data_IF_130094241105
#
_entry.id   IF_130094241105
#
_cell.length_a   1.000
_cell.length_b   1.000
_cell.length_c   1.000
_cell.angle_alpha   90.00
_cell.angle_beta   90.00
_cell.angle_gamma   90.00
#
_symmetry.space_group_name_H-M   'P 1'
#
loop_
_entity.id
_entity.type
_entity.pdbx_description
1 polymer ?
#
# COMPACT_ATOMS: atom_id res chain seq x y z
N UNK A 1 30.71 69.36 -21.70
CA UNK A 1 28.96 69.57 -20.79
C UNK A 1 28.22 69.01 -21.76
N UNK A 2 27.85 67.54 -21.31
CA UNK A 2 27.39 67.15 -20.46
C UNK A 2 27.35 65.87 -20.59
N UNK A 3 27.98 64.81 -19.99
CA UNK A 3 27.06 63.64 -19.02
C UNK A 3 26.10 63.81 -18.61
N UNK A 4 26.03 61.99 -18.67
CA UNK A 4 24.60 61.18 -17.62
C UNK A 4 24.89 60.12 -18.56
N UNK A 5 25.59 58.70 -18.15
CA UNK A 5 25.54 58.30 -16.84
C UNK A 5 24.03 58.16 -16.30
N UNK A 6 24.15 56.65 -16.92
CA UNK A 6 23.13 55.57 -16.40
C UNK A 6 23.30 54.03 -16.52
N UNK A 7 24.02 53.84 -15.61
CA UNK A 7 24.14 52.64 -14.64
C UNK A 7 23.62 51.40 -14.46
N UNK A 8 24.96 50.20 -15.15
CA UNK A 8 25.06 48.67 -14.74
C UNK A 8 23.85 48.61 -14.10
N UNK A 9 22.85 47.67 -14.55
CA UNK A 9 22.05 46.77 -13.34
C UNK A 9 23.39 45.66 -13.46
N UNK A 10 23.41 45.08 -12.49
CA UNK A 10 23.93 44.51 -11.81
C UNK A 10 22.87 43.31 -11.55
N UNK A 11 23.48 42.35 -12.66
CA UNK A 11 22.50 40.69 -12.30
C UNK A 11 22.77 40.01 -10.94
N UNK A 12 22.21 40.28 -9.68
CA UNK A 12 22.31 39.37 -8.81
C UNK A 12 21.93 37.67 -9.13
N UNK A 13 22.79 37.38 -9.41
CA UNK A 13 22.75 35.73 -9.54
C UNK A 13 22.20 35.19 -7.53
N UNK A 14 21.31 35.15 -7.83
CA UNK A 14 19.94 34.28 -6.73
C UNK A 14 20.98 33.09 -6.57
N UNK A 15 21.56 32.01 -5.47
CA UNK A 15 21.87 30.79 -5.97
C UNK A 15 20.65 29.80 -5.81
N UNK A 16 20.56 29.43 -7.50
CA UNK A 16 19.64 28.34 -7.15
C UNK A 16 20.20 27.25 -6.43
N UNK A 17 19.68 27.68 -4.90
CA UNK A 17 20.14 26.50 -3.59
C UNK A 17 18.44 26.21 -3.37
N UNK A 18 18.60 24.47 -3.80
CA UNK A 18 17.37 23.98 -3.24
C UNK A 18 15.98 23.94 -3.44
N UNK A 19 15.45 24.53 -4.12
CA UNK A 19 13.94 24.41 -4.06
C UNK A 19 13.23 23.30 -2.86
N UNK A 20 12.64 24.23 -2.10
CA UNK A 20 11.74 23.61 -0.86
C UNK A 20 10.69 22.36 -2.09
N UNK A 21 11.10 21.01 -1.79
CA UNK A 21 10.47 20.34 -2.42
C UNK A 21 9.38 20.69 -0.96
N UNK A 22 8.09 20.99 -1.02
CA UNK A 22 7.46 20.84 0.13
C UNK A 22 6.79 19.63 -0.30
N UNK A 23 7.04 18.87 0.65
CA UNK A 23 7.10 17.28 1.24
C UNK A 23 5.71 16.90 0.08
N UNK A 24 5.36 16.55 -0.94
CA UNK A 24 4.53 16.36 -1.38
C UNK A 24 3.65 14.99 -1.06
N UNK A 25 2.60 15.05 -0.30
CA UNK A 25 1.77 13.64 0.21
C UNK A 25 1.32 13.37 -1.34
N UNK A 26 1.23 11.51 -1.22
CA UNK A 26 1.01 10.70 -2.45
C UNK A 26 -0.33 10.25 -2.18
N UNK A 27 -1.04 9.83 -3.63
CA UNK A 27 -2.34 9.23 -3.39
C UNK A 27 -3.62 9.80 -2.59
N UNK A 28 -3.56 11.21 -2.43
CA UNK A 28 -4.39 11.33 -1.82
C UNK A 28 -4.10 11.17 -0.03
N UNK A 29 -3.10 10.47 0.54
CA UNK A 29 -2.90 9.99 1.30
C UNK A 29 -2.00 10.97 2.58
N UNK A 30 -1.70 10.84 3.55
CA UNK A 30 -0.39 11.48 4.27
C UNK A 30 0.65 10.89 4.17
N UNK A 31 0.82 9.91 3.58
CA UNK A 31 2.73 9.60 3.12
C UNK A 31 2.80 10.45 1.80
N UNK A 32 4.14 10.61 2.78
CA UNK A 32 4.82 11.83 1.06
C UNK A 32 5.89 11.05 0.35
N UNK A 33 6.62 11.82 -0.55
CA UNK A 33 7.46 11.55 -1.30
C UNK A 33 8.76 11.25 -0.55
N UNK A 34 9.09 12.02 0.20
CA UNK A 34 10.49 12.11 1.23
C UNK A 34 10.27 10.63 1.80
N UNK A 35 9.28 10.45 2.74
CA UNK A 35 9.23 9.28 3.12
C UNK A 35 9.28 7.62 2.51
N UNK A 36 8.56 7.89 1.19
CA UNK A 36 8.30 6.41 0.21
C UNK A 36 10.22 6.63 -0.04
N UNK A 37 11.32 7.68 -0.56
CA UNK A 37 12.16 7.40 -0.91
C UNK A 37 13.02 6.74 0.65
N UNK A 38 13.17 7.49 1.30
CA UNK A 38 13.43 7.35 2.73
C UNK A 38 13.56 5.49 3.15
N UNK A 39 12.50 5.01 2.60
CA UNK A 39 11.79 3.79 3.54
C UNK A 39 12.49 2.95 1.98
N UNK A 40 12.24 2.90 0.99
CA UNK A 40 12.76 2.03 0.14
C UNK A 40 14.23 2.14 -0.14
N UNK A 41 15.23 3.50 0.09
CA UNK A 41 16.54 3.22 -0.14
C UNK A 41 17.17 2.68 0.96
N UNK A 42 16.60 2.43 2.46
CA UNK A 42 16.81 1.62 3.35
C UNK A 42 16.42 0.30 3.59
N UNK A 43 15.72 -0.30 2.52
CA UNK A 43 15.16 -1.66 2.02
C UNK A 43 15.83 -2.19 1.42
N UNK A 44 16.73 -1.47 0.02
CA UNK A 44 17.45 -1.89 -0.94
C UNK A 44 18.80 -1.13 -0.30
N UNK A 45 19.06 -0.95 0.41
CA UNK A 45 20.57 -0.72 0.72
C UNK A 45 21.49 0.48 0.09
N UNK A 46 20.77 1.23 -0.71
CA UNK A 46 21.26 2.20 -1.60
C UNK A 46 21.17 3.62 -1.11
N UNK A 47 21.89 4.26 -1.75
CA UNK A 47 21.86 6.18 -1.54
C UNK A 47 21.45 6.80 -2.67
N UNK A 48 21.11 5.97 -3.61
CA UNK A 48 19.99 6.44 -4.59
C UNK A 48 18.88 7.32 -4.25
N UNK A 49 18.57 8.16 -5.53
CA UNK A 49 17.45 9.32 -4.96
C UNK A 49 16.16 9.19 -6.24
N UNK A 50 14.97 9.39 -6.30
CA UNK A 50 14.61 9.58 -6.87
C UNK A 50 14.16 10.78 -7.91
N UNK A 51 13.99 10.58 -9.13
CA UNK A 51 14.00 11.31 -10.21
C UNK A 51 12.90 12.94 -10.04
N UNK A 52 13.60 13.28 -10.71
CA UNK A 52 12.43 14.48 -10.85
C UNK A 52 11.41 14.15 -11.29
N UNK A 53 11.50 13.29 -12.49
CA UNK A 53 10.18 12.95 -13.19
C UNK A 53 9.23 11.28 -12.43
N UNK A 54 9.81 11.39 -11.01
CA UNK A 54 9.17 10.21 -10.38
C UNK A 54 7.55 10.50 -10.39
N UNK A 55 6.56 9.57 -10.64
CA UNK A 55 5.65 9.24 -10.74
C UNK A 55 4.73 8.65 -9.71
N UNK A 56 3.75 8.70 -9.51
CA UNK A 56 2.69 7.51 -9.00
C UNK A 56 1.47 7.34 -9.36
N UNK A 57 1.32 5.98 -10.19
CA UNK A 57 -0.67 6.02 -10.65
C UNK A 57 -0.71 5.14 -9.91
N UNK A 58 -2.18 5.88 -9.82
CA UNK A 58 -3.19 4.74 -8.95
C UNK A 58 -3.73 3.71 -9.45
N UNK A 59 -3.72 2.64 -8.73
CA UNK A 59 -4.60 1.31 -9.43
C UNK A 59 -5.35 0.54 -8.81
N UNK A 60 -5.97 0.00 -9.59
CA UNK A 60 -6.85 -0.70 -8.59
C UNK A 60 -8.20 0.34 -8.33
N UNK A 61 -8.43 1.52 -8.54
CA UNK A 61 -10.04 2.42 -8.38
C UNK A 61 -10.85 1.56 -9.07
N UNK A 62 -11.88 1.74 -7.79
CA UNK A 62 -13.07 0.66 -8.09
C UNK A 62 -13.06 -0.35 -7.84
N UNK A 63 -11.83 -1.31 -7.64
CA UNK A 63 -11.85 -2.61 -7.49
C UNK A 63 -12.25 -3.13 -6.07
N UNK A 64 -12.53 -2.25 -5.22
CA UNK A 64 -13.38 -2.91 -3.67
C UNK A 64 -12.20 -3.11 -2.86
N UNK A 65 -11.02 -2.73 -3.10
CA UNK A 65 -9.95 -2.44 -2.48
C UNK A 65 -9.75 -1.63 -0.93
N UNK A 66 -9.68 -2.66 0.50
CA UNK A 66 -8.98 -1.85 1.42
C UNK A 66 -8.10 -0.91 1.73
N UNK A 67 -7.95 -0.18 0.70
CA UNK A 67 -6.40 0.08 0.33
C UNK A 67 -6.21 1.41 -0.59
N UNK A 68 -5.70 2.35 -0.54
CA UNK A 68 -5.22 3.03 -2.13
C UNK A 68 -4.09 2.47 -2.45
N UNK A 69 -3.97 2.18 -3.93
CA UNK A 69 -2.90 1.11 -4.41
C UNK A 69 -2.30 2.25 -5.27
N UNK A 70 -1.29 2.69 -5.15
CA UNK A 70 -0.24 3.11 -6.44
C UNK A 70 0.91 2.39 -7.04
N UNK A 71 1.20 2.39 -8.26
CA UNK A 71 2.40 1.79 -8.76
C UNK A 71 3.37 3.10 -8.97
N UNK A 72 4.45 2.90 -8.17
CA UNK A 72 5.49 3.74 -7.88
C UNK A 72 6.61 3.72 -8.73
N UNK A 73 6.94 5.03 -9.53
CA UNK A 73 8.10 4.79 -10.86
C UNK A 73 8.79 5.72 -9.69
N UNK A 74 10.14 5.25 -9.71
CA UNK A 74 10.78 6.36 -8.83
C UNK A 74 11.77 7.03 -10.07
N UNK A 75 12.09 6.29 -11.38
CA UNK A 75 12.75 7.53 -11.86
C UNK A 75 14.48 7.37 -11.11
N UNK A 76 14.91 6.53 -11.02
CA UNK A 76 16.08 6.60 -9.76
C UNK A 76 17.59 7.29 -10.52
N UNK A 77 17.79 8.38 -9.52
CA UNK A 77 18.99 9.23 -10.48
C UNK A 77 20.35 7.89 -9.83
N UNK A 78 20.51 8.16 -10.83
CA UNK A 78 22.35 6.61 -10.64
C UNK A 78 21.31 5.39 -10.36
N UNK A 79 22.30 4.19 -10.55
CA UNK A 79 22.04 2.95 -10.46
C UNK A 79 20.62 2.30 -10.78
N UNK A 80 19.72 2.79 -11.82
CA UNK A 80 18.96 2.67 -12.55
C UNK A 80 18.88 1.22 -13.18
N UNK A 81 20.03 0.33 -13.60
CA UNK A 81 19.67 -1.00 -14.26
C UNK A 81 20.38 -1.87 -13.12
N UNK A 82 20.88 -1.36 -11.94
CA UNK A 82 20.65 -2.38 -10.98
C UNK A 82 19.47 -2.10 -9.58
N UNK A 83 18.50 -1.39 -9.72
CA UNK A 83 17.46 -1.24 -8.95
C UNK A 83 16.29 -1.72 -9.48
N UNK A 84 15.09 -1.65 -8.78
CA UNK A 84 13.81 -1.87 -9.52
C UNK A 84 13.22 -0.60 -9.96
N UNK A 85 12.53 -0.99 -11.34
CA UNK A 85 11.97 0.31 -11.88
C UNK A 85 10.76 0.56 -11.74
N UNK A 86 9.78 -0.21 -11.01
CA UNK A 86 8.96 0.36 -10.39
C UNK A 86 8.41 -0.54 -9.18
N UNK A 87 7.28 -0.39 -8.25
CA UNK A 87 6.77 -1.21 -7.45
C UNK A 87 5.28 -0.36 -7.09
N UNK A 88 4.54 -1.36 -6.25
CA UNK A 88 3.22 -1.29 -5.92
C UNK A 88 3.75 -0.94 -4.43
N UNK A 89 2.97 0.04 -4.19
CA UNK A 89 2.57 0.83 -2.98
C UNK A 89 1.11 0.16 -2.55
N UNK A 90 1.14 0.21 -1.37
CA UNK A 90 -0.12 -0.28 -0.40
C UNK A 90 -0.69 0.36 0.62
N UNK A 91 -1.07 1.60 0.99
CA UNK A 91 -1.60 2.30 1.98
C UNK A 91 -3.26 2.12 2.16
N UNK A 92 -3.27 0.94 3.54
CA UNK A 92 -4.66 1.19 4.13
C UNK A 92 -5.45 2.33 3.99
N UNK A 93 -6.58 2.47 3.63
CA UNK A 93 -7.48 3.16 3.95
C UNK A 93 -8.78 3.30 4.00
N UNK A 94 -9.08 3.80 5.10
CA UNK A 94 -11.00 3.39 4.78
C UNK A 94 -12.09 5.00 4.03
N UNK A 95 -11.35 5.99 3.79
CA UNK A 95 -11.80 6.82 3.12
C UNK A 95 -12.14 6.57 1.50
N UNK A 96 -11.41 5.83 0.57
CA UNK A 96 -11.64 4.69 -0.77
C UNK A 96 -12.63 4.11 -0.29
N UNK A 97 -12.27 3.05 0.64
CA UNK A 97 -13.26 2.01 0.82
C UNK A 97 -14.71 2.62 0.93
N UNK A 98 -15.04 4.00 1.88
CA UNK A 98 -16.36 4.32 2.12
C UNK A 98 -16.86 4.88 1.01
N UNK A 99 -16.10 5.24 0.11
CA UNK A 99 -16.18 6.32 -1.16
C UNK A 99 -17.10 4.46 -2.50
N UNK A 100 -16.18 3.70 -2.63
CA UNK A 100 -16.71 2.64 -2.95
C UNK A 100 -18.24 2.32 -2.78
N UNK A 101 -18.28 2.06 -0.85
CA UNK A 101 -19.46 1.24 -0.18
C UNK A 101 -20.89 2.30 -0.68
N UNK A 102 -20.43 3.11 -0.51
CA UNK A 102 -21.15 4.39 -0.67
C UNK A 102 -21.83 4.63 -2.12
N UNK A 103 -21.35 4.04 -3.60
CA UNK A 103 -21.31 3.99 -4.66
C UNK A 103 -22.22 2.84 -4.77
N UNK A 104 -21.96 1.42 -4.20
CA UNK A 104 -22.80 0.45 -4.01
C UNK A 104 -23.65 0.49 -3.96
N UNK A 105 -24.40 1.59 -2.26
CA UNK A 105 -25.57 1.17 -1.85
C UNK A 105 -26.51 2.10 -2.22
N UNK A 106 -27.83 1.16 -2.76
CA UNK A 106 -28.62 1.91 -2.49
C UNK A 106 -29.31 1.98 -1.47
N UNK A 107 -30.13 2.88 -0.73
CA UNK A 107 -29.93 3.69 0.87
C UNK A 107 -30.54 2.64 1.63
N UNK A 108 -30.84 1.29 0.64
CA UNK A 108 -31.13 0.03 1.65
C UNK A 108 -30.80 -0.52 2.58
N UNK A 109 -29.08 -0.57 2.42
CA UNK A 109 -28.33 -0.85 3.47
C UNK A 109 -27.95 -0.25 4.55
N UNK A 110 -28.22 1.38 4.30
CA UNK A 110 -28.12 1.99 5.44
C UNK A 110 -29.28 1.66 6.62
N UNK A 111 -30.32 1.34 5.84
CA UNK A 111 -31.74 1.07 7.16
C UNK A 111 -30.86 -0.24 7.77
N UNK A 112 -30.34 -1.23 7.29
CA UNK A 112 -29.81 -2.46 8.68
C UNK A 112 -29.12 -1.92 9.59
N UNK A 113 -28.24 -0.87 9.76
CA UNK A 113 -27.58 -0.57 10.61
C UNK A 113 -28.63 0.48 11.69
N UNK A 114 -29.72 -0.25 12.18
CA UNK A 114 -30.41 0.62 13.49
C UNK A 114 -29.43 1.06 14.50
N UNK A 115 -29.79 2.20 15.06
CA UNK A 115 -29.25 3.03 16.39
C UNK A 115 -27.53 3.81 16.60
N UNK A 116 -26.69 3.19 15.07
CA UNK A 116 -25.79 3.52 15.08
C UNK A 116 -25.26 5.09 13.91
N UNK A 117 -24.32 5.93 14.47
CA UNK A 117 -23.92 6.84 13.90
C UNK A 117 -23.41 6.79 12.84
N UNK A 118 -23.57 7.19 11.21
CA UNK A 118 -22.48 7.18 10.19
C UNK A 118 -21.19 7.19 10.70
N UNK A 119 -20.90 8.39 11.86
CA UNK A 119 -19.08 8.40 12.21
C UNK A 119 -18.85 6.99 13.21
N UNK A 120 -19.66 6.40 13.95
CA UNK A 120 -19.09 5.17 14.82
C UNK A 120 -18.88 4.26 13.29
N UNK A 121 -19.64 3.85 12.72
CA UNK A 121 -19.55 2.95 11.14
C UNK A 121 -18.39 3.25 10.76
N UNK A 122 -18.04 4.55 10.49
CA UNK A 122 -16.74 5.11 9.67
C UNK A 122 -15.24 4.09 10.54
N UNK A 123 -15.72 4.78 12.05
CA UNK A 123 -14.81 4.73 12.84
C UNK A 123 -14.15 2.63 13.37
N UNK A 124 -15.67 1.85 12.96
CA UNK A 124 -15.08 0.70 13.33
C UNK A 124 -14.33 0.48 11.81
N UNK A 125 -15.06 0.52 10.94
CA UNK A 125 -14.79 -0.35 9.42
C UNK A 125 -12.70 0.71 8.97
N UNK A 126 -12.69 1.61 9.83
CA UNK A 126 -11.20 2.10 9.46
C UNK A 126 -10.23 0.90 10.80
N UNK A 127 -10.98 0.94 11.67
CA UNK A 127 -9.91 -0.45 12.59
C UNK A 127 -10.06 -0.93 12.28
N UNK A 128 -10.83 -1.77 11.62
CA UNK A 128 -10.97 -3.18 10.65
C UNK A 128 -10.32 -3.09 9.75
N UNK A 129 -10.05 -2.21 8.99
CA UNK A 129 -8.82 -2.24 8.00
C UNK A 129 -7.27 -2.43 8.43
N UNK A 130 -7.52 -1.65 9.54
CA UNK A 130 -5.76 -1.38 9.91
C UNK A 130 -5.39 -2.65 10.68
N UNK A 131 -6.67 -3.48 11.18
CA UNK A 131 -6.26 -4.85 11.54
C UNK A 131 -6.32 -5.87 10.22
N UNK A 132 -6.75 -5.65 9.40
CA UNK A 132 -6.41 -6.36 8.21
C UNK A 132 -5.18 -6.47 7.20
N UNK A 133 -4.66 -4.91 7.43
CA UNK A 133 -3.70 -4.79 7.06
C UNK A 133 -2.47 -5.04 8.17
N UNK A 134 -2.23 -5.03 9.18
CA UNK A 134 -1.25 -5.64 10.10
C UNK A 134 -1.43 -7.22 10.29
N UNK A 135 -2.35 -7.85 9.21
CA UNK A 135 -2.35 -9.44 9.66
C UNK A 135 -1.90 -9.80 7.42
N UNK A 136 -1.62 -8.63 6.71
CA UNK A 136 -1.18 -9.26 5.51
C UNK A 136 0.42 -8.58 5.77
N UNK A 137 0.59 -7.88 6.76
CA UNK A 137 1.43 -7.57 6.92
C UNK A 137 2.85 -8.93 7.18
N UNK A 138 1.85 -9.15 8.35
CA UNK A 138 2.29 -10.54 9.02
C UNK A 138 2.62 -11.77 8.36
N UNK A 139 1.46 -11.79 7.23
CA UNK A 139 1.75 -12.90 5.81
C UNK A 139 2.92 -12.74 5.44
N UNK A 140 3.10 -11.35 5.08
CA UNK A 140 4.15 -11.23 4.40
C UNK A 140 5.83 -11.60 4.84
N UNK A 141 6.09 -11.74 6.54
CA UNK A 141 6.81 -11.87 7.02
C UNK A 141 7.17 -12.89 7.23
N UNK A 142 5.51 -14.06 7.49
CA UNK A 142 5.87 -15.44 7.74
C UNK A 142 6.19 -15.64 6.34
N UNK A 143 5.65 -15.59 5.34
CA UNK A 143 6.30 -15.84 3.38
C UNK A 143 8.02 -15.84 3.43
N UNK A 144 8.36 -15.03 4.16
CA UNK A 144 9.90 -15.01 4.10
C UNK A 144 10.62 -15.41 4.73
N UNK A 145 10.08 -15.58 6.12
CA UNK A 145 10.72 -16.84 7.14
C UNK A 145 10.49 -18.54 6.98
N UNK A 146 9.94 -19.03 5.68
CA UNK A 146 9.84 -20.06 5.26
C UNK A 146 10.62 -20.70 4.98
N UNK A 147 11.22 -21.46 4.57
CA UNK A 147 12.35 -22.14 3.83
C UNK A 147 12.54 -22.52 2.53
N UNK A 148 10.88 -22.60 2.31
CA UNK A 148 10.17 -22.79 0.58
C UNK A 148 9.43 -21.38 0.82
N UNK A 149 10.17 -20.60 0.25
CA UNK A 149 9.18 -19.15 0.17
C UNK A 149 7.85 -19.53 -0.53
N UNK A 150 6.78 -18.74 -0.49
CA UNK A 150 5.33 -18.94 -1.28
C UNK A 150 5.72 -18.04 -2.31
N UNK A 151 4.87 -18.31 -3.94
CA UNK A 151 5.06 -17.88 -4.98
C UNK A 151 4.74 -16.29 -4.71
N UNK A 152 4.53 -15.28 -3.84
CA UNK A 152 3.92 -14.04 -3.49
C UNK A 152 4.80 -12.79 -4.12
N UNK A 153 4.37 -12.06 -4.39
CA UNK A 153 5.16 -10.74 -4.62
C UNK A 153 6.24 -10.51 -3.52
N UNK A 154 7.75 -10.15 -4.09
CA UNK A 154 8.40 -9.41 -2.69
C UNK A 154 7.84 -8.48 -2.16
N UNK A 155 7.74 -8.60 -0.56
CA UNK A 155 7.79 -7.07 0.26
C UNK A 155 9.30 -6.41 0.47
N UNK A 156 9.37 -5.41 -0.12
CA UNK A 156 10.39 -4.78 0.38
C UNK A 156 10.63 -4.05 1.49
N UNK A 157 9.19 -2.95 1.46
CA UNK A 157 8.77 -2.04 2.91
C UNK A 157 7.70 -3.43 3.48
N UNK A 158 7.66 -3.35 4.36
CA UNK A 158 6.28 -3.95 5.23
C UNK A 158 6.22 -2.92 6.52
N UNK A 159 5.42 -2.68 6.98
CA UNK A 159 5.27 -1.42 8.21
C UNK A 159 4.17 -1.98 8.78
N UNK A 160 3.84 -2.10 9.49
CA UNK A 160 1.87 -2.14 10.45
C UNK A 160 1.63 -0.80 10.82
N UNK A 161 0.43 -0.57 10.91
CA UNK A 161 -0.21 0.42 11.35
C UNK A 161 -0.12 0.36 12.95
N UNK A 162 0.29 1.63 13.98
CA UNK A 162 0.48 1.64 14.91
C UNK A 162 0.15 2.62 15.23
N UNK A 163 -1.48 3.08 15.96
CA UNK A 163 -1.86 4.19 15.97
C UNK A 163 -0.93 5.22 16.60
N UNK A 164 -0.81 6.40 16.26
CA UNK A 164 -0.35 7.81 16.38
C UNK A 164 1.70 7.66 16.20
N UNK A 165 1.90 6.02 15.88
CA UNK A 165 3.40 6.07 15.00
C UNK A 165 3.41 5.88 13.68
N UNK A 166 2.69 4.97 13.47
CA UNK A 166 2.87 4.52 11.64
C UNK A 166 1.44 4.21 11.07
N UNK A 167 1.27 4.77 9.79
CA UNK A 167 -0.15 4.76 8.81
C UNK A 167 -0.05 3.56 8.58
N UNK A 168 0.95 2.43 8.55
CA UNK A 168 1.27 1.32 7.80
C UNK A 168 1.14 1.35 6.32
N UNK A 169 2.46 0.72 5.74
CA UNK A 169 2.88 0.99 4.31
C UNK A 169 2.84 -0.95 4.12
N UNK A 170 2.44 -1.11 2.83
CA UNK A 170 3.65 -2.29 2.30
C UNK A 170 3.97 -2.21 0.77
N UNK A 171 5.12 -1.77 0.49
CA UNK A 171 6.03 -1.65 -0.54
C UNK A 171 6.38 -3.22 -1.32
N UNK A 172 5.41 -3.69 -2.58
CA UNK A 172 5.86 -4.40 -3.02
C UNK A 172 7.00 -4.76 -4.39
N UNK A 173 6.86 -5.85 -4.80
CA UNK A 173 7.29 -5.79 -6.25
C UNK A 173 6.26 -5.91 -6.96
N UNK A 174 6.74 -5.04 -8.34
CA UNK A 174 6.08 -4.83 -9.26
C UNK A 174 5.56 -5.84 -10.51
N UNK A 175 4.70 -7.05 -10.49
CA UNK A 175 4.67 -7.50 -11.74
C UNK A 175 3.85 -7.53 -12.90
N UNK A 176 5.22 -6.67 -13.35
CA UNK A 176 4.04 -5.57 -14.35
C UNK A 176 3.87 -6.18 -15.66
N UNK A 177 4.43 -7.33 -15.77
CA UNK A 177 4.22 -8.11 -17.02
C UNK A 177 3.01 -9.69 -16.42
N UNK A 178 2.78 -9.60 -15.51
CA UNK A 178 1.65 -10.46 -15.11
C UNK A 178 -0.14 -9.93 -15.21
N UNK A 179 -0.35 -11.35 -16.06
CA UNK A 179 -2.12 -10.85 -16.19
C UNK A 179 -3.27 -11.84 -15.43
N UNK A 180 -4.35 -11.79 -15.07
CA UNK A 180 -5.40 -12.18 -14.15
C UNK A 180 -6.15 -13.32 -15.22
N UNK A 181 -5.51 -14.56 -15.09
CA UNK A 181 -6.73 -15.82 -15.83
C UNK A 181 -7.84 -15.07 -15.64
N UNK A 182 -8.59 -14.92 -16.07
CA UNK A 182 -10.22 -15.16 -15.78
C UNK A 182 -10.97 -16.95 -15.41
N UNK A 183 -12.00 -16.73 -14.66
CA UNK A 183 -12.05 -18.02 -14.47
C UNK A 183 -12.42 -18.96 -15.03
N UNK A 184 -13.30 -18.00 -16.19
CA UNK A 184 -13.82 -18.70 -17.17
C UNK A 184 -12.83 -18.84 -18.35
N UNK A 185 -11.55 -18.80 -18.61
CA UNK A 185 -11.13 -19.12 -19.46
C UNK A 185 -10.40 -20.79 -18.98
N UNK A 186 -9.83 -21.26 -19.94
CA UNK A 186 -9.72 -22.68 -19.88
C UNK A 186 -8.23 -22.27 -19.19
N UNK A 187 -7.60 -23.40 -18.62
CA UNK A 187 -6.09 -23.51 -17.67
C UNK A 187 -5.79 -25.25 -18.37
N UNK A 188 -4.78 -25.06 -19.05
CA UNK A 188 -3.78 -26.49 -18.98
C UNK A 188 -3.93 -26.92 -17.26
N UNK A 189 -3.71 -28.37 -17.58
CA UNK A 189 -3.42 -29.27 -16.58
C UNK A 189 -2.22 -28.63 -15.90
N UNK A 190 -1.19 -28.70 -16.81
CA UNK A 190 0.28 -27.95 -16.28
C UNK A 190 0.18 -26.44 -15.03
N UNK A 191 -0.48 -25.77 -15.48
CA UNK A 191 -1.41 -24.53 -14.96
C UNK A 191 -1.76 -24.56 -13.58
N UNK A 192 -2.66 -25.31 -13.42
CA UNK A 192 -3.97 -25.72 -13.01
C UNK A 192 -3.10 -26.54 -11.59
N UNK A 193 -1.65 -27.73 -11.96
CA UNK A 193 -1.25 -28.47 -11.39
C UNK A 193 -0.31 -27.56 -10.41
N UNK A 194 0.21 -26.18 -11.12
CA UNK A 194 1.48 -25.50 -10.29
C UNK A 194 0.63 -24.61 -9.17
N UNK A 195 -0.69 -24.14 -9.77
CA UNK A 195 -1.51 -23.77 -8.98
C UNK A 195 -1.97 -24.66 -7.10
N UNK A 196 -2.12 -25.51 -7.49
CA UNK A 196 -2.67 -27.28 -7.02
C UNK A 196 -0.84 -27.40 -5.97
N UNK A 197 -0.06 -27.47 -6.28
CA UNK A 197 0.79 -27.80 -5.50
C UNK A 197 1.80 -26.54 -4.60
N UNK A 198 1.83 -25.44 -5.41
CA UNK A 198 1.78 -23.81 -4.09
C UNK A 198 0.53 -24.20 -3.00
N UNK A 199 -0.30 -24.55 -3.18
CA UNK A 199 -1.85 -24.24 -2.06
C UNK A 199 -1.14 -25.70 -1.24
N UNK A 200 -0.50 -26.78 -1.84
CA UNK A 200 -0.07 -27.67 -1.03
C UNK A 200 0.71 -27.65 -0.02
N UNK A 201 1.64 -26.63 -0.40
CA UNK A 201 2.80 -26.30 -0.33
C UNK A 201 2.59 -25.86 1.34
N UNK A 202 1.53 -24.73 1.27
CA UNK A 202 0.70 -23.94 2.00
C UNK A 202 0.29 -24.72 3.36
N UNK A 203 -0.65 -25.19 3.14
CA UNK A 203 -1.33 -26.39 3.69
C UNK A 203 -0.55 -27.12 4.25
N UNK A 204 0.85 -28.03 4.07
CA UNK A 204 1.38 -28.99 4.28
C UNK A 204 2.37 -28.30 5.69
N UNK A 205 2.24 -26.60 5.50
CA UNK A 205 3.55 -25.81 6.44
C UNK A 205 2.41 -25.21 7.50
N UNK A 206 1.39 -24.65 7.25
CA UNK A 206 0.37 -24.64 8.26
C UNK A 206 0.04 -25.68 9.69
N UNK A 207 -0.21 -26.83 8.88
CA UNK A 207 -0.02 -28.32 9.55
C UNK A 207 0.91 -28.82 10.31
N UNK A 208 2.13 -28.10 9.60
CA UNK A 208 3.35 -28.59 10.60
C UNK A 208 3.83 -27.34 11.59
N UNK A 209 3.56 -26.17 11.55
CA UNK A 209 3.92 -24.87 12.17
C UNK A 209 3.03 -24.05 12.58
N UNK A 210 2.74 -23.41 14.01
CA UNK A 210 1.59 -22.79 13.95
C UNK A 210 1.78 -21.33 14.28
N UNK A 211 3.30 -21.04 13.63
CA UNK A 211 3.12 -19.66 13.44
C UNK A 211 2.62 -19.02 13.07
N UNK A 212 1.86 -19.08 12.02
CA UNK A 212 0.33 -18.69 10.97
C UNK A 212 -0.63 -18.16 12.43
N UNK A 213 -0.77 -19.08 13.34
CA UNK A 213 -2.01 -18.42 14.42
C UNK A 213 -1.50 -17.48 14.74
N UNK A 214 -0.29 -17.02 14.79
CA UNK A 214 0.18 -15.69 15.55
C UNK A 214 0.31 -14.52 14.34
N UNK A 215 -0.14 -14.53 13.53
CA UNK A 215 -0.65 -13.77 11.99
C UNK A 215 -1.58 -12.81 12.79
N UNK A 216 -2.80 -12.86 12.59
CA UNK A 216 -3.67 -12.28 12.98
C UNK A 216 -4.05 -12.34 14.84
N UNK A 217 -4.71 -12.08 15.52
CA UNK A 217 -5.19 -11.75 16.95
C UNK A 217 -6.85 -11.57 16.74
N UNK A 218 -7.22 -11.59 15.63
CA UNK A 218 -8.43 -11.40 15.10
C UNK A 218 -9.18 -12.39 14.00
N UNK A 219 -9.83 -13.50 13.65
CA UNK A 219 -10.35 -14.23 12.79
C UNK A 219 -11.61 -13.06 11.76
N UNK A 220 -11.98 -13.69 10.95
CA UNK A 220 -12.84 -12.92 9.91
C UNK A 220 -14.30 -12.88 10.45
N UNK A 221 -14.92 -13.60 11.77
CA UNK A 221 -15.61 -13.65 12.24
C UNK A 221 -15.70 -12.88 13.71
N UNK A 222 -14.61 -12.55 14.16
CA UNK A 222 -14.00 -11.16 14.72
C UNK A 222 -14.55 -9.72 14.72
N UNK A 223 -13.90 -9.91 12.78
CA UNK A 223 -13.88 -8.34 12.34
C UNK A 223 -15.51 -8.18 11.61
N UNK A 224 -16.60 -9.17 11.31
CA UNK A 224 -17.53 -9.59 11.03
C UNK A 224 -18.45 -9.26 12.72
N UNK A 225 -18.39 -8.87 13.76
CA UNK A 225 -19.34 -9.37 14.71
C UNK A 225 -18.53 -8.48 15.66
N UNK A 226 -17.98 -7.58 16.01
CA UNK A 226 -17.14 -6.35 16.63
C UNK A 226 -18.34 -5.12 15.94
N UNK A 227 -19.02 -5.33 15.00
CA UNK A 227 -19.85 -4.51 14.41
C UNK A 227 -21.53 -4.66 14.44
N UNK A 228 -21.73 -5.61 15.25
CA UNK A 228 -23.16 -6.51 15.50
C UNK A 228 -23.36 -6.22 16.81
N UNK A 229 -22.16 -6.22 18.09
CA UNK A 229 -22.55 -5.91 19.68
C UNK A 229 -22.15 -4.83 20.59
N UNK A 230 -24.05 -4.14 19.98
CA UNK A 230 -24.06 -3.24 21.11
C UNK A 230 -23.65 -3.62 22.36
N UNK A 231 -23.45 -2.55 23.48
CA UNK A 231 -22.75 -2.35 24.46
C UNK A 231 -24.32 -2.92 25.03
N UNK A 232 -24.50 -3.90 26.14
CA UNK A 232 -25.74 -4.30 27.07
C UNK A 232 -25.67 -3.11 27.94
N UNK A 233 -27.10 -2.56 28.16
CA UNK A 233 -27.72 -1.67 28.51
C UNK A 233 -27.60 -1.84 29.96
#
# INVERSE_FOLDING_TARGET
>A
MNATDASLETAHEVPEGDSADNDMFVLGTNVSWTYLEERLTRALGTNAKFGCNRRIESIGVGQGFMSVMGRLYPEWIRQQDALPRSFIVKIPSAVVSHAYLKSMVNDKILDLYNERTAQELYDDHEHMIQQVHNTECGFYELSESLAEKLKVPKAFVIERFVEGYSKGILILEDLFDAYIVPTYNSITVDEATQVIDALSAVHAHSLCNDSWLRISKADLKDLFVAINESPEV
#
